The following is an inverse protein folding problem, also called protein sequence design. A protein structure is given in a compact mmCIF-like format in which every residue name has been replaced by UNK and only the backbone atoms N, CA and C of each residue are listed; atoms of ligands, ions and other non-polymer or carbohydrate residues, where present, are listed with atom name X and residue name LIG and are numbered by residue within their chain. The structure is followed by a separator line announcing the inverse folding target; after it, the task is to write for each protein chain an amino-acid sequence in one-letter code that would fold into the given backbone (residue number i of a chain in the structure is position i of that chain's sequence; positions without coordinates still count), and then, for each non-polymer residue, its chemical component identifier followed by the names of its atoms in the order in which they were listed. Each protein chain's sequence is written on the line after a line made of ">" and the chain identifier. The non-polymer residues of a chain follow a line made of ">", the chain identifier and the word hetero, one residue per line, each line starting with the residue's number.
data_IF_347131098397
#
_entry.id   IF_347131098397
#
_cell.length_a   1.000
_cell.length_b   1.000
_cell.length_c   1.000
_cell.angle_alpha   90.00
_cell.angle_beta   90.00
_cell.angle_gamma   90.00
#
_symmetry.space_group_name_H-M   'P 1'
#
loop_
_entity.id
_entity.type
_entity.pdbx_description
1 polymer ?
#
# COMPACT_ATOMS: atom_id res chain seq x y z
N UNK A 1 0.74 15.83 17.61
CA UNK A 1 0.05 14.48 16.82
C UNK A 1 0.31 14.31 15.68
N UNK A 2 0.96 13.42 14.96
CA UNK A 2 1.04 13.37 13.59
C UNK A 2 0.13 13.35 12.65
N UNK A 3 0.79 13.96 11.91
CA UNK A 3 -0.02 14.07 10.08
C UNK A 3 -0.76 12.48 9.90
N UNK A 4 -1.72 12.41 9.08
CA UNK A 4 -2.18 11.31 8.46
C UNK A 4 -2.28 11.57 7.56
N UNK A 5 -1.89 10.36 6.55
CA UNK A 5 -1.46 10.58 5.51
C UNK A 5 -2.27 9.64 3.91
N UNK A 6 -2.61 10.89 3.00
CA UNK A 6 -3.61 9.41 1.87
C UNK A 6 -3.02 9.20 0.30
N UNK A 7 -2.85 8.34 0.33
CA UNK A 7 -2.41 7.20 -0.37
C UNK A 7 -2.60 6.70 -1.35
N UNK A 8 -3.04 7.39 -2.82
CA UNK A 8 -3.37 6.85 -3.88
C UNK A 8 -2.42 5.55 -4.33
N UNK A 9 -3.04 4.46 -4.72
CA UNK A 9 -2.53 3.21 -5.17
C UNK A 9 -2.91 2.87 -6.56
N UNK A 10 -1.91 2.38 -7.37
CA UNK A 10 -2.14 1.99 -8.86
C UNK A 10 -1.81 0.98 -9.17
N UNK A 11 -2.28 0.09 -9.56
CA UNK A 11 -2.23 -1.15 -9.93
C UNK A 11 -1.26 -1.43 -11.53
N UNK A 12 -0.56 -1.93 -11.42
CA UNK A 12 0.18 -1.75 -13.00
C UNK A 12 0.68 -3.33 -13.56
N UNK A 13 -0.41 -3.48 -14.84
CA UNK A 13 -0.21 -4.71 -15.73
C UNK A 13 0.46 -4.01 -16.76
N UNK A 14 1.24 -4.36 -17.39
CA UNK A 14 2.06 -4.63 -18.72
C UNK A 14 1.63 -2.72 -19.17
N UNK A 15 2.62 -2.42 -18.22
CA UNK A 15 2.57 -0.78 -18.40
C UNK A 15 1.70 0.20 -17.85
N UNK A 16 0.37 0.11 -17.87
CA UNK A 16 -0.84 0.13 -17.37
C UNK A 16 -1.63 0.63 -16.58
N UNK A 17 -2.38 1.49 -15.83
CA UNK A 17 -2.72 1.65 -14.67
C UNK A 17 -4.32 0.88 -15.00
N UNK A 18 -4.02 -0.59 -13.86
CA UNK A 18 -5.49 -0.99 -14.13
C UNK A 18 -6.49 -1.05 -12.76
N UNK A 19 -7.59 -1.55 -12.89
CA UNK A 19 -8.43 -1.57 -11.23
C UNK A 19 -9.34 -3.05 -11.85
N UNK A 20 -9.28 -3.43 -10.81
CA UNK A 20 -10.64 -4.72 -10.59
C UNK A 20 -11.02 -4.82 -9.09
N UNK A 21 -11.71 -5.95 -9.12
CA UNK A 21 -12.67 -6.12 -7.65
C UNK A 21 -11.84 -7.78 -7.14
N UNK A 22 -10.93 -7.85 -6.41
CA UNK A 22 -10.68 -8.60 -6.04
C UNK A 22 -9.65 -9.53 -7.10
N UNK A 23 -8.69 -8.30 -7.71
CA UNK A 23 -7.77 -8.67 -8.97
C UNK A 23 -8.21 -9.07 -10.53
N UNK A 24 -9.77 -9.41 -10.19
CA UNK A 24 -10.25 -9.82 -11.17
C UNK A 24 -11.01 -9.03 -12.09
N UNK A 25 -11.59 -9.26 -13.71
CA UNK A 25 -12.36 -8.42 -14.69
C UNK A 25 -11.28 -6.65 -14.71
N UNK A 26 -10.20 -6.63 -15.12
CA UNK A 26 -9.50 -5.69 -15.08
C UNK A 26 -9.64 -4.86 -15.96
N UNK A 27 -10.11 -3.43 -15.69
CA UNK A 27 -10.44 -2.38 -16.23
C UNK A 27 -9.36 -1.48 -16.45
N UNK A 28 -8.75 -0.52 -17.35
CA UNK A 28 -7.92 0.44 -17.76
C UNK A 28 -8.29 1.74 -16.69
N UNK A 29 -7.09 2.27 -16.13
CA UNK A 29 -7.79 3.06 -15.47
C UNK A 29 -6.97 4.87 -16.06
N UNK A 30 -6.18 4.49 -16.37
CA UNK A 30 -5.57 5.51 -17.34
C UNK A 30 -3.84 5.29 -17.42
N UNK A 31 -3.10 6.41 -18.15
CA UNK A 31 -1.96 6.53 -18.31
C UNK A 31 -0.86 6.39 -16.71
N UNK A 32 0.09 5.62 -15.92
CA UNK A 32 0.63 6.11 -14.71
C UNK A 32 1.24 6.84 -14.53
N UNK A 33 1.78 7.32 -15.54
CA UNK A 33 2.32 8.38 -15.35
C UNK A 33 1.56 9.76 -15.06
N UNK A 34 0.90 10.15 -15.70
CA UNK A 34 -0.53 11.28 -15.71
C UNK A 34 -1.56 11.05 -14.31
N UNK A 35 -2.12 9.51 -13.83
CA UNK A 35 -2.51 9.78 -13.07
C UNK A 35 -1.50 10.28 -11.45
N UNK A 36 -0.01 9.72 -11.48
CA UNK A 36 0.69 10.07 -10.54
C UNK A 36 1.08 11.62 -10.47
N UNK A 37 1.69 12.57 -11.66
CA UNK A 37 1.76 13.75 -11.68
C UNK A 37 0.22 14.37 -10.97
N UNK A 38 -1.11 14.01 -11.40
CA UNK A 38 -2.46 14.14 -11.22
C UNK A 38 -2.76 14.05 -9.59
N UNK A 39 -2.69 13.25 -8.98
CA UNK A 39 -2.24 12.88 -7.64
C UNK A 39 -1.23 13.54 -6.86
N UNK A 40 -0.06 13.76 -7.37
CA UNK A 40 0.75 14.57 -6.93
C UNK A 40 0.39 16.02 -6.83
N UNK A 41 -0.29 16.59 -7.41
CA UNK A 41 -0.78 18.22 -8.03
C UNK A 41 -1.82 17.97 -6.91
N UNK A 42 -3.12 17.09 -7.02
CA UNK A 42 -3.78 16.80 -5.80
C UNK A 42 -3.66 17.42 -4.32
N UNK A 43 -2.24 16.91 -4.12
CA UNK A 43 -1.94 16.90 -3.00
C UNK A 43 -1.75 15.58 -2.29
N UNK A 44 -1.62 14.33 -2.75
CA UNK A 44 -1.83 13.03 -2.28
C UNK A 44 -0.69 13.20 -1.07
N UNK A 45 -0.07 12.27 -0.22
CA UNK A 45 0.86 12.60 0.40
C UNK A 45 1.85 11.73 0.63
N UNK A 46 1.64 10.40 -0.49
CA UNK A 46 2.32 9.39 -0.92
C UNK A 46 1.78 8.79 -2.14
N UNK A 47 2.69 8.02 -3.59
CA UNK A 47 1.78 7.46 -3.81
C UNK A 47 2.51 5.79 -3.54
N UNK A 48 1.45 5.00 -3.99
CA UNK A 48 2.20 3.37 -3.99
C UNK A 48 1.63 2.68 -5.38
N UNK A 49 1.78 2.20 -6.07
CA UNK A 49 2.61 1.44 -7.48
C UNK A 49 2.74 0.25 -7.13
N UNK A 50 2.22 -0.86 -7.45
CA UNK A 50 2.03 -2.24 -7.27
C UNK A 50 2.35 -3.34 -8.75
N UNK A 51 3.26 -3.75 -9.22
CA UNK A 51 3.72 -4.17 -10.44
C UNK A 51 2.66 -5.71 -10.25
N UNK A 52 1.68 -6.25 -10.63
CA UNK A 52 1.00 -6.90 -10.83
C UNK A 52 1.29 -8.14 -11.46
N UNK A 53 2.16 -7.94 -13.11
CA UNK A 53 2.60 -8.42 -13.36
C UNK A 53 4.29 -9.24 -13.19
N UNK A 54 3.92 -10.44 -12.90
CA UNK A 54 4.75 -11.49 -12.27
C UNK A 54 5.89 -11.93 -12.79
N UNK A 55 6.06 -11.27 -14.88
CA UNK A 55 6.76 -11.79 -15.45
C UNK A 55 8.52 -11.37 -15.44
N UNK A 56 9.97 -12.01 -16.11
CA UNK A 56 10.68 -11.61 -16.01
C UNK A 56 11.10 -10.05 -16.92
N UNK A 57 10.28 -10.46 -18.19
CA UNK A 57 10.56 -9.46 -19.36
C UNK A 57 9.72 -8.05 -18.64
N UNK A 58 8.74 -8.46 -18.15
CA UNK A 58 7.96 -6.94 -17.54
C UNK A 58 8.78 -6.14 -16.39
N UNK A 59 10.21 -7.17 -15.55
CA UNK A 59 10.34 -6.20 -15.00
C UNK A 59 11.28 -5.12 -15.63
N UNK A 60 11.78 -5.20 -16.86
CA UNK A 60 12.77 -3.51 -17.31
C UNK A 60 12.12 -3.22 -17.68
N UNK A 61 10.69 -2.58 -18.39
CA UNK A 61 9.72 -1.74 -18.33
C UNK A 61 9.30 -0.87 -17.27
N UNK A 62 8.86 -2.17 -16.59
CA UNK A 62 8.60 -1.71 -14.77
C UNK A 62 9.33 -0.84 -14.43
N UNK A 63 10.44 -1.00 -14.23
CA UNK A 63 11.88 -0.38 -13.85
C UNK A 63 12.11 1.27 -14.35
N UNK A 64 11.40 1.06 -15.88
CA UNK A 64 11.56 2.53 -16.74
C UNK A 64 10.47 3.20 -16.20
N UNK A 65 9.64 2.67 -16.63
CA UNK A 65 8.08 3.08 -15.67
C UNK A 65 8.12 4.11 -14.65
N UNK A 66 8.99 3.44 -13.42
CA UNK A 66 9.33 3.97 -12.16
C UNK A 66 10.23 5.21 -12.33
N UNK A 67 10.71 5.27 -13.10
CA UNK A 67 11.78 6.47 -13.96
C UNK A 67 11.02 7.62 -14.21
N UNK A 68 10.47 7.53 -15.11
CA UNK A 68 9.14 8.26 -15.43
C UNK A 68 8.15 8.29 -14.74
N UNK A 69 7.56 8.03 -13.91
CA UNK A 69 6.76 8.21 -13.02
C UNK A 69 7.72 8.80 -11.68
N UNK A 70 8.69 8.51 -11.23
CA UNK A 70 9.62 9.73 -10.29
C UNK A 70 9.93 10.75 -10.61
N UNK A 71 10.28 11.09 -12.49
CA UNK A 71 10.48 12.66 -12.60
C UNK A 71 9.33 13.78 -12.32
N UNK A 72 8.04 12.90 -12.74
CA UNK A 72 7.03 14.02 -13.12
C UNK A 72 6.25 13.70 -11.77
N UNK A 73 6.65 13.65 -10.24
CA UNK A 73 5.85 13.62 -9.00
C UNK A 73 7.44 14.19 -8.29
N UNK A 74 6.52 15.12 -6.80
CA UNK A 74 7.43 15.29 -5.98
C UNK A 74 6.63 15.10 -4.18
N UNK A 75 6.56 14.19 -4.09
CA UNK A 75 5.69 13.16 -2.89
C UNK A 75 6.56 12.25 -3.16
N UNK A 76 6.33 11.09 -1.88
CA UNK A 76 7.54 10.41 -1.76
C UNK A 76 6.67 8.60 -2.65
N UNK A 77 7.04 7.72 -3.18
CA UNK A 77 6.57 6.86 -3.80
C UNK A 77 7.12 5.73 -3.33
N UNK A 78 6.34 4.60 -3.38
CA UNK A 78 6.18 3.46 -2.78
C UNK A 78 6.09 2.03 -4.27
N UNK A 79 7.27 1.43 -4.33
CA UNK A 79 6.96 0.45 -5.71
C UNK A 79 7.03 -0.96 -5.07
N UNK A 80 6.02 -1.60 -5.54
CA UNK A 80 5.90 -3.17 -4.65
C UNK A 80 5.34 -3.75 -5.95
N UNK A 81 5.89 -5.06 -6.03
CA UNK A 81 5.50 -6.26 -6.91
C UNK A 81 6.82 -7.07 -7.20
N UNK A 82 6.70 -8.19 -7.52
CA UNK A 82 8.37 -9.00 -8.15
C UNK A 82 9.42 -9.03 -7.45
N UNK A 83 9.70 -8.37 -6.31
CA UNK A 83 10.90 -8.25 -5.41
C UNK A 83 11.07 -9.40 -4.74
N UNK A 84 12.34 -10.04 -4.37
CA UNK A 84 13.18 -11.22 -3.95
C UNK A 84 14.32 -11.07 -3.04
N UNK A 85 14.51 -10.05 -3.78
CA UNK A 85 16.27 -9.91 -3.27
C UNK A 85 16.97 -8.96 -3.28
N UNK A 86 17.63 -8.27 -2.95
CA UNK A 86 18.28 -6.84 -2.53
C UNK A 86 19.04 -6.11 -3.64
N UNK A 87 19.13 -6.72 -5.01
CA UNK A 87 19.51 -6.07 -6.02
C UNK A 87 18.20 -5.40 -7.10
N UNK A 88 16.99 -6.15 -6.32
CA UNK A 88 15.66 -5.83 -6.89
C UNK A 88 15.53 -4.43 -6.42
N UNK A 89 15.61 -3.90 -4.82
CA UNK A 89 15.41 -2.97 -3.90
C UNK A 89 16.03 -1.93 -4.59
N UNK A 90 17.64 -2.12 -4.90
CA UNK A 90 18.58 -1.43 -5.72
C UNK A 90 18.43 -0.80 -6.71
N UNK A 91 17.75 -1.57 -7.86
CA UNK A 91 17.58 -1.34 -8.83
C UNK A 91 15.69 -0.09 -8.57
N UNK A 92 15.50 -0.56 -7.66
CA UNK A 92 14.18 0.06 -7.81
C UNK A 92 14.59 1.50 -6.77
N UNK A 93 15.38 1.87 -6.06
CA UNK A 93 15.48 2.89 -5.34
C UNK A 93 16.52 3.72 -6.24
N UNK A 94 17.63 3.44 -7.15
CA UNK A 94 18.36 3.76 -8.42
C UNK A 94 17.36 4.31 -9.93
N UNK A 95 15.95 3.67 -9.47
CA UNK A 95 15.04 3.87 -10.43
C UNK A 95 14.05 5.38 -9.71
N UNK A 96 14.25 5.91 -8.92
CA UNK A 96 14.00 6.70 -7.76
C UNK A 96 12.62 6.85 -7.23
N UNK A 97 12.14 5.54 -7.03
CA UNK A 97 12.21 4.82 -5.68
C UNK A 97 12.13 5.41 -4.18
N UNK A 98 11.43 6.25 -3.08
CA UNK A 98 11.80 5.92 -1.81
C UNK A 98 11.61 4.86 -1.14
N UNK A 99 10.94 3.78 -1.17
CA UNK A 99 10.72 2.81 -0.66
C UNK A 99 9.82 1.44 -1.38
N UNK A 100 10.09 0.32 -1.33
CA UNK A 100 9.58 -0.80 -1.62
C UNK A 100 8.63 -1.57 -1.04
N UNK A 101 7.66 -2.53 -1.51
CA UNK A 101 7.00 -2.69 -1.13
C UNK A 101 6.40 -4.38 -1.13
N UNK A 102 7.22 -5.15 0.14
CA UNK A 102 7.23 -6.85 -0.14
C UNK A 102 6.37 -7.30 0.86
N UNK A 103 5.66 -7.90 -0.09
CA UNK A 103 4.75 -9.55 0.77
C UNK A 103 5.14 -11.00 0.39
N UNK A 104 4.90 -11.68 -0.63
CA UNK A 104 4.93 -13.35 -0.77
C UNK A 104 6.59 -13.49 -0.03
N UNK A 105 7.08 -12.42 -0.94
CA UNK A 105 9.24 -12.87 -0.92
C UNK A 105 9.14 -12.85 0.51
N UNK A 106 8.75 -11.72 1.50
CA UNK A 106 8.87 -11.58 2.72
C UNK A 106 8.30 -13.11 3.86
N UNK A 107 7.09 -13.18 3.05
CA UNK A 107 6.61 -14.69 4.16
C UNK A 107 7.27 -15.66 3.85
N UNK A 108 8.14 -15.96 2.58
CA UNK A 108 8.76 -17.03 1.86
C UNK A 108 10.18 -17.11 2.49
N UNK A 109 10.23 -15.87 2.64
CA UNK A 109 11.99 -15.77 3.02
C UNK A 109 12.28 -14.77 4.27
N UNK A 110 11.86 -14.32 5.26
CA UNK A 110 11.67 -13.08 6.52
C UNK A 110 12.63 -12.74 6.37
N UNK A 111 13.97 -13.55 6.45
CA UNK A 111 15.54 -12.83 6.53
C UNK A 111 15.50 -11.71 5.30
N UNK A 112 14.76 -11.63 4.48
CA UNK A 112 14.88 -10.42 3.76
C UNK A 112 14.39 -9.06 4.16
N UNK A 113 13.69 -9.20 5.49
CA UNK A 113 13.28 -7.96 5.53
C UNK A 113 14.17 -7.25 6.22
N UNK A 114 15.16 -8.09 7.51
CA UNK A 114 15.88 -7.86 7.94
C UNK A 114 17.51 -7.05 6.71
N UNK A 115 17.92 -8.03 5.88
CA UNK A 115 18.72 -7.59 4.95
C UNK A 115 18.51 -5.94 4.44
N UNK A 116 16.98 -5.62 3.86
CA UNK A 116 16.40 -4.55 3.42
C UNK A 116 16.77 -3.63 4.19
N UNK A 117 16.45 -4.07 5.78
CA UNK A 117 16.37 -3.06 6.73
C UNK A 117 17.99 -2.60 6.81
N UNK A 118 18.57 -3.42 7.34
CA UNK A 118 20.10 -2.94 7.55
C UNK A 118 20.63 -2.59 6.36
N UNK A 119 20.85 -3.22 5.20
CA UNK A 119 21.29 -2.37 3.67
C UNK A 119 21.08 -0.55 3.49
N UNK A 120 19.56 -0.83 3.66
CA UNK A 120 18.73 0.62 3.34
C UNK A 120 18.14 1.54 4.16
N UNK A 121 18.16 1.22 5.11
CA UNK A 121 17.60 1.62 6.62
C UNK A 121 15.76 1.06 6.55
N UNK A 122 15.12 1.28 7.86
CA UNK A 122 14.00 0.53 7.92
C UNK A 122 13.09 1.15 7.19
N UNK A 123 12.98 2.71 6.70
CA UNK A 123 12.74 3.36 6.00
C UNK A 123 12.17 3.19 4.81
N UNK A 124 12.64 2.46 3.86
CA UNK A 124 12.86 1.97 2.66
C UNK A 124 12.19 0.69 2.47
N UNK A 125 11.81 0.44 3.80
CA UNK A 125 11.12 -1.33 3.68
C UNK A 125 9.46 -1.53 4.41
N UNK A 126 8.38 -1.60 3.28
CA UNK A 126 7.57 -1.36 3.89
C UNK A 126 6.85 -2.85 3.47
N UNK A 127 6.08 -3.44 4.36
CA UNK A 127 5.84 -4.93 4.63
C UNK A 127 4.25 -4.98 4.09
N UNK A 128 4.05 -5.48 2.98
CA UNK A 128 2.43 -5.62 2.61
C UNK A 128 2.11 -6.88 3.20
N UNK A 129 0.63 -6.99 3.50
CA UNK A 129 0.21 -8.14 4.47
C UNK A 129 -1.20 -8.40 3.86
N UNK A 130 -1.43 -8.80 3.09
CA UNK A 130 -3.23 -9.59 2.93
C UNK A 130 -3.59 -10.56 3.19
N UNK A 131 -4.51 -9.78 4.04
CA UNK A 131 -5.18 -10.73 5.70
C UNK A 131 -6.60 -11.14 5.33
N UNK A 132 -6.98 -12.35 5.40
CA UNK A 132 -8.55 -12.38 5.24
C UNK A 132 -8.93 -13.04 6.64
N UNK A 133 -9.72 -12.48 7.16
CA UNK A 133 -11.09 -12.88 8.24
C UNK A 133 -11.43 -14.24 8.26
N UNK A 134 -11.30 -14.91 9.12
CA UNK A 134 -11.84 -16.51 8.65
C UNK A 134 -12.08 -16.89 10.19
N UNK A 135 -13.11 -18.13 10.51
CA UNK A 135 -13.37 -18.60 11.72
C UNK A 135 -12.41 -18.72 12.32
N UNK A 136 -11.02 -19.20 12.92
CA UNK A 136 -9.83 -19.51 12.98
C UNK A 136 -8.96 -17.82 13.38
N UNK A 137 -9.46 -17.01 13.00
CA UNK A 137 -8.93 -15.77 12.88
C UNK A 137 -8.43 -15.02 11.42
N UNK A 138 -7.32 -13.74 11.83
CA UNK A 138 -6.98 -13.45 10.41
C UNK A 138 -5.95 -14.38 9.87
N UNK A 139 -5.95 -14.98 8.43
CA UNK A 139 -4.79 -15.21 8.14
C UNK A 139 -4.76 -14.91 7.00
N UNK A 140 -2.68 -14.89 6.91
CA UNK A 140 -2.41 -14.34 5.69
C UNK A 140 -2.29 -15.15 4.33
N UNK A 141 -2.09 -14.15 3.29
CA UNK A 141 -1.90 -14.79 2.25
C UNK A 141 -0.92 -14.33 1.14
N UNK A 142 -0.47 -15.13 0.17
CA UNK A 142 0.48 -14.85 -0.98
C UNK A 142 -0.35 -14.78 -2.36
N UNK A 143 0.62 -14.15 -2.90
CA UNK A 143 0.75 -14.10 -4.63
C UNK A 143 -1.19 -13.20 -4.80
N UNK A 144 -1.17 -12.37 -4.17
CA UNK A 144 -1.97 -11.32 -4.10
C UNK A 144 -3.54 -12.23 -3.64
N UNK A 145 -3.67 -12.67 -2.82
CA UNK A 145 -4.98 -13.09 -2.25
C UNK A 145 -5.09 -15.04 -2.80
N UNK A 146 -4.30 -15.49 -3.39
CA UNK A 146 -4.33 -16.82 -3.93
C UNK A 146 -4.17 -17.85 -3.42
N UNK A 147 -2.85 -17.72 -2.23
CA UNK A 147 -2.52 -18.83 -1.61
C UNK A 147 -2.54 -18.75 -0.03
N UNK A 148 -3.74 -19.43 0.69
CA UNK A 148 -3.47 -19.28 1.96
C UNK A 148 -2.03 -19.51 2.46
N UNK A 149 -1.78 -18.92 4.12
CA UNK A 149 -0.35 -19.49 4.52
C UNK A 149 -0.88 -20.16 5.77
N UNK A 150 -0.16 -20.60 6.69
CA UNK A 150 0.10 -20.85 8.36
C UNK A 150 0.41 -19.54 9.36
N UNK A 151 0.47 -18.38 8.62
CA UNK A 151 0.70 -17.36 8.97
C UNK A 151 -0.51 -16.24 9.81
N UNK A 152 -0.79 -15.92 10.95
CA UNK A 152 -1.51 -15.39 11.28
C UNK A 152 -1.07 -13.43 11.05
N UNK A 153 -2.18 -12.90 10.81
CA UNK A 153 -2.04 -11.74 10.82
C UNK A 153 -0.94 -10.44 11.90
N UNK A 154 -1.46 -10.75 13.02
CA UNK A 154 -1.15 -10.06 14.02
C UNK A 154 0.16 -10.54 14.81
N UNK A 155 0.81 -12.12 14.44
CA UNK A 155 1.76 -12.70 14.83
C UNK A 155 3.10 -12.16 13.51
N UNK A 156 2.21 -12.15 12.35
CA UNK A 156 3.51 -11.76 11.11
C UNK A 156 3.79 -10.35 11.24
N UNK A 157 2.71 -9.41 11.42
CA UNK A 157 3.44 -7.89 11.42
C UNK A 157 4.06 -7.63 12.82
N UNK A 158 3.75 -8.33 14.16
CA UNK A 158 5.09 -8.54 15.34
C UNK A 158 6.09 -9.02 14.53
N UNK A 159 6.38 -9.95 13.90
CA UNK A 159 7.49 -10.62 13.20
C UNK A 159 8.39 -9.38 12.65
N UNK A 160 7.51 -8.98 11.58
CA UNK A 160 7.92 -8.08 10.29
C UNK A 160 9.07 -6.70 11.13
N UNK A 161 7.79 -6.55 12.25
CA UNK A 161 8.18 -5.12 12.92
C UNK A 161 9.42 -5.64 14.03
N UNK A 162 9.61 -6.40 14.52
CA UNK A 162 10.92 -6.86 15.24
C UNK A 162 12.31 -7.27 13.84
N UNK A 163 11.99 -7.32 12.57
CA UNK A 163 13.18 -7.34 11.75
C UNK A 163 13.24 -6.29 11.13
N UNK A 164 13.11 -5.22 11.49
CA UNK A 164 12.89 -3.99 11.06
C UNK A 164 12.01 -3.61 10.00
N UNK A 165 11.15 -3.79 9.68
CA UNK A 165 10.38 -3.55 8.45
C UNK A 165 10.20 -1.87 9.20
N UNK A 166 9.84 -1.04 8.68
CA UNK A 166 9.40 0.09 8.37
C UNK A 166 8.05 0.77 8.31
N UNK A 167 7.42 -0.14 7.99
CA UNK A 167 5.77 0.40 7.83
C UNK A 167 5.09 -1.30 7.42
N UNK A 168 3.97 -1.79 8.05
CA UNK A 168 3.09 -2.02 7.77
C UNK A 168 1.66 -1.97 6.66
N UNK A 169 1.76 -2.52 5.31
CA UNK A 169 0.64 -2.27 4.29
C UNK A 169 -0.41 -3.28 4.38
N UNK A 170 -1.56 -3.38 5.57
CA UNK A 170 -2.85 -3.66 5.98
C UNK A 170 -4.05 -3.93 4.63
N UNK A 171 -3.76 -5.37 4.05
CA UNK A 171 -4.53 -4.95 2.88
C UNK A 171 -5.71 -6.23 3.50
N UNK A 172 -7.13 -5.69 4.11
CA UNK A 172 -7.88 -6.85 4.43
C UNK A 172 -8.73 -6.99 3.11
N UNK A 173 -8.69 -8.51 2.64
CA UNK A 173 -8.91 -9.01 1.29
C UNK A 173 -10.59 -9.47 1.88
N UNK A 174 -11.66 -9.38 2.73
CA UNK A 174 -12.90 -8.87 3.02
C UNK A 174 -13.44 -7.81 2.85
N UNK A 175 -12.75 -6.37 3.22
CA UNK A 175 -13.06 -5.60 2.74
C UNK A 175 -12.73 -4.86 1.30
N UNK A 176 -11.82 -5.44 -0.03
CA UNK A 176 -11.07 -4.74 -0.74
C UNK A 176 -12.14 -5.35 -1.76
N UNK A 177 -12.60 -3.47 -2.52
CA UNK A 177 -13.42 -3.75 -3.58
C UNK A 177 -14.81 -4.07 -3.22
N UNK A 178 -15.21 -3.84 -2.10
CA UNK A 178 -16.41 -4.22 -1.88
C UNK A 178 -17.32 -2.08 -0.82
N UNK A 179 -16.35 -1.43 -0.87
CA UNK A 179 -16.66 0.00 -0.36
C UNK A 179 -16.85 0.06 0.77
N UNK A 180 -17.46 -0.97 1.68
CA UNK A 180 -18.25 -1.08 3.06
C UNK A 180 -17.20 -0.59 3.82
N UNK A 181 -16.33 0.78 3.64
CA UNK A 181 -15.23 0.93 5.05
C UNK A 181 -14.08 -0.09 5.54
N UNK A 182 -12.74 0.54 5.46
CA UNK A 182 -11.87 -0.17 6.08
C UNK A 182 -11.83 -1.40 7.72
N UNK A 183 -10.96 -2.47 7.74
CA UNK A 183 -11.31 -3.01 8.39
C UNK A 183 -10.63 -2.35 10.12
N UNK A 184 -11.34 -1.69 10.62
CA UNK A 184 -10.95 -0.86 11.73
C UNK A 184 -10.72 -1.25 12.50
N UNK A 185 -11.24 -2.76 13.32
CA UNK A 185 -10.86 -3.41 14.64
C UNK A 185 -9.78 -4.01 14.30
N UNK A 186 -9.36 -4.94 13.44
CA UNK A 186 -8.28 -5.21 12.91
C UNK A 186 -6.88 -4.15 13.00
N UNK A 187 -7.15 -2.86 12.50
CA UNK A 187 -6.40 -1.97 12.42
C UNK A 187 -5.99 -1.42 13.76
N UNK A 188 -6.84 -1.14 14.50
CA UNK A 188 -6.98 -0.39 16.08
C UNK A 188 -5.97 -1.68 16.81
N UNK A 189 -6.04 -3.27 16.55
CA UNK A 189 -5.11 -4.02 17.19
C UNK A 189 -3.71 -4.11 16.66
N UNK A 190 -3.73 -3.76 15.23
CA UNK A 190 -2.03 -3.12 14.95
C UNK A 190 -1.91 -2.28 15.29
N UNK A 191 -2.45 -1.09 15.53
CA UNK A 191 -1.60 0.26 16.01
C UNK A 191 -1.37 -0.11 17.21
N UNK A 192 -2.08 -1.06 18.16
CA UNK A 192 -1.72 -0.96 19.51
C UNK A 192 -0.77 -1.89 19.93
N UNK A 193 -0.59 -3.14 18.59
CA UNK A 193 0.59 -4.03 18.31
C UNK A 193 1.83 -3.35 18.31
N UNK A 194 1.72 -2.78 17.10
CA UNK A 194 3.47 -2.16 16.38
C UNK A 194 4.09 -1.11 17.02
N UNK A 195 5.02 -0.55 16.89
CA UNK A 195 5.77 0.88 16.55
C UNK A 195 6.11 1.68 15.62
N UNK A 196 5.79 0.75 14.49
CA UNK A 196 5.79 1.58 13.25
C UNK A 196 4.73 1.73 12.74
N UNK A 197 4.57 2.72 11.52
CA UNK A 197 3.14 2.84 11.34
C UNK A 197 2.31 1.98 10.68
N UNK A 198 1.07 2.25 10.73
CA UNK A 198 0.14 1.21 9.68
C UNK A 198 -0.53 1.84 8.82
N UNK A 199 -0.77 1.06 7.44
CA UNK A 199 -1.23 2.03 6.03
C UNK A 199 -2.52 1.29 5.98
N UNK A 200 -3.89 2.08 6.05
CA UNK A 200 -5.00 0.99 6.16
C UNK A 200 -4.99 0.48 4.05
N UNK A 201 -5.54 -0.60 3.90
CA UNK A 201 -6.11 -1.20 2.78
C UNK A 201 -7.28 -1.69 2.22
N UNK A 202 -8.33 -1.49 1.33
CA UNK A 202 -9.07 -2.72 1.16
C UNK A 202 -10.57 -1.46 2.10
N UNK A 203 -11.31 -1.26 1.31
CA UNK A 203 -12.24 -1.03 1.79
C UNK A 203 -13.02 0.70 1.66
N UNK A 204 -12.28 1.50 0.74
CA UNK A 204 -12.33 2.92 0.59
C UNK A 204 -13.54 3.07 -0.13
N UNK A 205 -14.80 3.40 0.12
CA UNK A 205 -15.86 3.76 -0.37
C UNK A 205 -16.62 5.11 -0.38
N UNK A 206 -16.18 6.05 0.90
CA UNK A 206 -17.22 7.56 0.75
C UNK A 206 -16.02 8.11 2.13
N UNK A 207 -15.92 9.51 2.08
CA UNK A 207 -14.99 9.72 2.71
C UNK A 207 -15.32 9.41 4.23
N UNK A 208 -16.36 9.61 5.11
CA UNK A 208 -16.48 8.54 6.18
C UNK A 208 -15.98 7.53 6.82
N UNK A 209 -15.09 6.78 5.68
CA UNK A 209 -14.62 5.62 5.77
C UNK A 209 -12.92 6.19 5.90
N UNK A 210 -12.55 7.14 5.44
CA UNK A 210 -11.27 7.95 5.98
C UNK A 210 -10.98 8.48 7.30
N UNK A 211 -12.02 8.99 7.79
CA UNK A 211 -12.33 9.53 9.30
C UNK A 211 -12.38 8.14 10.03
N UNK A 212 -13.09 7.33 9.93
CA UNK A 212 -13.31 6.20 10.73
C UNK A 212 -12.55 5.07 10.79
N UNK A 213 -11.14 4.76 9.75
CA UNK A 213 -10.19 4.29 9.80
C UNK A 213 -9.09 5.36 10.44
N UNK A 214 -9.20 6.61 10.64
CA UNK A 214 -8.23 7.64 11.25
C UNK A 214 -8.88 7.78 12.53
N UNK A 215 -9.77 7.51 13.34
CA UNK A 215 -10.71 8.05 14.52
C UNK A 215 -10.47 6.67 14.84
N UNK A 216 -10.92 5.64 14.63
CA UNK A 216 -11.20 4.37 15.46
C UNK A 216 -10.30 3.17 14.49
N UNK A 217 -9.57 2.92 13.58
CA UNK A 217 -9.19 2.33 13.68
C UNK A 217 -7.65 2.39 13.85
N UNK A 218 -7.04 3.83 13.97
CA UNK A 218 -5.85 4.30 14.64
C UNK A 218 -4.84 4.22 13.20
N UNK A 219 -5.08 4.05 12.53
CA UNK A 219 -4.01 3.96 11.53
C UNK A 219 -3.61 5.29 11.03
N UNK A 220 -1.91 5.45 10.33
CA UNK A 220 -1.33 6.34 9.92
C UNK A 220 -1.39 6.76 8.57
N UNK A 221 -2.00 6.04 7.87
CA UNK A 221 -2.18 6.31 6.63
C UNK A 221 -3.25 5.37 6.25
N UNK A 222 -4.21 6.18 4.68
CA UNK A 222 -5.40 5.56 4.48
C UNK A 222 -4.88 5.22 3.12
N UNK A 223 -4.84 3.92 2.01
CA UNK A 223 -5.08 3.61 0.76
C UNK A 223 -5.94 3.35 0.30
N UNK A 224 -6.46 4.02 -1.03
CA UNK A 224 -7.35 3.72 -1.54
C UNK A 224 -6.92 4.18 -3.35
N UNK A 225 -7.63 3.43 -4.14
CA UNK A 225 -7.57 3.07 -5.14
C UNK A 225 -8.56 3.45 -6.41
N UNK A 226 -10.08 2.64 -6.34
CA UNK A 226 -10.75 3.07 -7.46
C UNK A 226 -11.50 4.34 -6.89
N UNK A 227 -11.76 4.58 -5.96
CA UNK A 227 -12.24 6.04 -5.37
C UNK A 227 -12.07 7.22 -6.27
N UNK A 228 -10.14 6.92 -6.03
CA UNK A 228 -9.53 7.92 -6.66
C UNK A 228 -9.61 7.91 -8.31
N UNK A 229 -9.15 7.04 -8.72
CA UNK A 229 -9.31 6.50 -9.87
C UNK A 229 -10.45 7.40 -10.82
N UNK A 230 -11.86 6.84 -10.48
CA UNK A 230 -12.81 6.62 -10.66
C UNK A 230 -13.45 8.53 -10.94
N UNK A 231 -12.99 9.27 -9.80
CA UNK A 231 -13.63 10.48 -9.09
C UNK A 231 -14.69 10.67 -8.16
N UNK A 232 -14.54 9.19 -7.58
CA UNK A 232 -15.87 9.18 -7.21
C UNK A 232 -15.27 10.07 -5.70
N UNK A 233 -14.20 10.54 -5.35
CA UNK A 233 -13.16 11.28 -4.14
C UNK A 233 -12.34 12.08 -4.59
N UNK A 234 -12.65 13.33 -4.80
CA UNK A 234 -11.32 14.60 -4.93
C UNK A 234 -10.52 14.68 -3.73
N UNK A 235 -9.28 14.55 -3.80
CA UNK A 235 -8.03 13.92 -2.43
C UNK A 235 -8.36 15.41 -2.13
N UNK A 236 -8.38 16.84 -3.05
CA UNK A 236 -8.37 18.29 -2.22
C UNK A 236 -9.59 18.60 -0.96
N UNK A 237 -10.88 17.94 -1.63
CA UNK A 237 -12.29 17.67 -0.90
C UNK A 237 -12.23 16.48 0.53
N UNK A 238 -11.53 15.59 -0.03
CA UNK A 238 -11.51 14.59 0.81
C UNK A 238 -10.12 15.35 2.03
N UNK A 239 -9.42 15.72 2.07
CA UNK A 239 -8.76 16.59 3.12
C UNK A 239 -8.71 17.90 3.85
N UNK A 240 -10.21 18.49 2.98
CA UNK A 240 -10.96 19.37 3.77
C UNK A 240 -11.92 18.57 4.76
N UNK A 241 -12.53 17.76 3.95
CA UNK A 241 -13.59 17.02 5.16
C UNK A 241 -12.75 16.54 6.01
N UNK A 242 -12.25 15.66 6.21
CA UNK A 242 -11.16 15.12 7.10
C UNK A 242 -10.50 16.22 8.15
N UNK A 243 -9.92 17.39 8.09
CA UNK A 243 -9.95 18.40 8.86
C UNK A 243 -11.05 19.36 9.80
N UNK A 244 -12.27 19.07 8.17
CA UNK A 244 -13.13 19.87 9.32
C UNK A 244 -13.89 18.33 10.75
N UNK A 245 -13.52 17.58 10.29
CA UNK A 245 -13.48 16.54 11.63
C UNK A 245 -12.66 16.45 12.30
N UNK A 246 -11.64 17.06 12.46
CA UNK A 246 -10.79 16.88 13.72
C UNK A 246 -9.19 16.02 13.31
N UNK A 247 -9.10 15.57 12.45
CA UNK A 247 -8.29 14.60 11.66
C UNK A 247 -7.18 15.47 11.23
N UNK A 248 -5.91 15.55 11.58
CA UNK A 248 -4.38 15.91 11.10
C UNK A 248 -3.96 15.79 9.68
N UNK A 249 -4.41 16.39 9.01
CA UNK A 249 -4.24 15.77 7.88
C UNK A 249 -3.35 17.61 6.94
N UNK A 250 -2.08 17.26 5.76
CA UNK A 250 -1.65 18.27 5.25
C UNK A 250 -2.35 18.80 4.29
N UNK A 251 -3.28 20.02 3.93
CA UNK A 251 -3.90 20.72 3.18
C UNK A 251 -2.64 21.27 2.15
#
# INVERSE_FOLDING_TARGET
>A
MLVKRIIPCLDIKDGQTVKGTNFVNLRQAGDPVELGRTYSEQGADELVFLDITASHEGRKTFTDLVKRVAANINIPFTVGGGINELSDVDRLLNAGADKVSINSSAIRNPDLVDKIAKHFGSQVCVVAIDAKQTETGWKCYLNGGRIETDKYLFDWAKEVNNRGAGEILFTSMNHDGVKNGYANEALSTLADLLTIPVIASGGAGCMEHFRDTFAKGKADAALAASVFHFGEIKIPELKQYLCKQGINVRL
#
